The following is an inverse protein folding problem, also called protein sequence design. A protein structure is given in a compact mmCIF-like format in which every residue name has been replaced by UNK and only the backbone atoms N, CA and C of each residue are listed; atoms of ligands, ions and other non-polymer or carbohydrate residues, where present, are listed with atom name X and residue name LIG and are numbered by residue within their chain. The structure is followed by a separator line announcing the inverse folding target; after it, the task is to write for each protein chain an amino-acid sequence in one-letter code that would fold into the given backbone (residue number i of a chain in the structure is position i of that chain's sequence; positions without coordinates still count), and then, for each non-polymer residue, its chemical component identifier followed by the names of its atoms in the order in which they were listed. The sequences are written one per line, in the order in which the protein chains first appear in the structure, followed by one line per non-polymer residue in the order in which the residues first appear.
data_IF_933618423320
#
_entry.id   IF_933618423320
#
_cell.length_a   1.000
_cell.length_b   1.000
_cell.length_c   1.000
_cell.angle_alpha   90.00
_cell.angle_beta   90.00
_cell.angle_gamma   90.00
#
_symmetry.space_group_name_H-M   'P 1'
#
loop_
_entity.id
_entity.type
_entity.pdbx_description
1 polymer ?
#
# COMPACT_ATOMS: atom_id res chain seq x y z
N UNK A 1 33.99 8.13 4.65
CA UNK A 1 33.73 8.57 3.25
C UNK A 1 32.66 9.73 3.34
N UNK A 2 33.04 10.30 2.48
CA UNK A 2 32.02 11.81 2.47
C UNK A 2 31.06 11.49 2.27
N UNK A 3 30.17 11.78 2.55
CA UNK A 3 28.54 11.86 2.04
C UNK A 3 28.08 12.60 0.99
N UNK A 4 27.60 11.69 0.29
CA UNK A 4 27.08 12.68 -1.19
C UNK A 4 26.13 14.03 -0.72
N UNK A 5 25.65 13.92 0.08
CA UNK A 5 25.43 14.73 0.54
C UNK A 5 25.17 15.65 1.90
N UNK A 6 26.13 16.59 2.23
CA UNK A 6 26.45 17.07 3.41
C UNK A 6 25.78 17.16 4.08
N UNK A 7 24.53 17.41 4.32
CA UNK A 7 23.79 17.83 5.43
C UNK A 7 22.52 16.51 5.27
N UNK A 8 22.62 15.73 4.57
CA UNK A 8 21.67 14.42 5.22
C UNK A 8 21.95 13.60 6.03
N UNK A 9 20.72 13.34 6.61
CA UNK A 9 20.54 12.79 7.72
C UNK A 9 20.24 11.10 8.25
N UNK A 10 20.23 10.76 8.94
CA UNK A 10 19.90 9.37 9.16
C UNK A 10 18.24 9.64 9.90
N UNK A 11 17.21 8.87 9.77
CA UNK A 11 16.24 9.02 10.39
C UNK A 11 15.44 7.76 11.03
N UNK A 12 15.13 8.14 12.57
CA UNK A 12 14.46 7.07 13.70
C UNK A 12 13.25 6.73 13.48
N UNK A 13 12.26 7.70 13.00
CA UNK A 13 10.84 7.11 13.10
C UNK A 13 10.06 7.12 11.45
N UNK A 14 9.12 6.53 11.20
CA UNK A 14 8.82 6.30 10.23
C UNK A 14 8.37 7.30 9.09
N UNK A 15 7.92 7.21 7.79
CA UNK A 15 8.72 6.38 7.51
C UNK A 15 10.13 6.37 7.62
N UNK A 16 11.22 4.99 7.10
CA UNK A 16 12.08 5.14 7.47
C UNK A 16 13.25 5.40 5.94
N UNK A 17 14.07 5.58 5.87
CA UNK A 17 15.17 5.69 4.67
C UNK A 17 15.43 4.69 4.04
N UNK A 18 16.00 3.72 4.99
CA UNK A 18 15.22 2.08 4.26
C UNK A 18 13.87 1.73 4.75
N UNK A 19 12.94 1.56 3.84
CA UNK A 19 11.75 0.78 3.78
C UNK A 19 11.11 0.22 3.00
N UNK A 20 9.95 -0.29 3.11
CA UNK A 20 9.65 -1.33 2.15
C UNK A 20 8.00 -0.98 1.68
N UNK A 21 7.20 -1.56 0.99
CA UNK A 21 5.81 -1.51 0.70
C UNK A 21 5.09 -2.41 1.83
N UNK A 22 5.66 -3.61 1.83
CA UNK A 22 4.77 -4.23 2.63
C UNK A 22 5.01 -5.99 2.51
N UNK A 23 4.27 -6.48 1.19
CA UNK A 23 4.41 -7.77 0.49
C UNK A 23 5.57 -8.16 0.34
N UNK A 24 5.87 -9.63 0.49
CA UNK A 24 6.92 -10.51 -0.05
C UNK A 24 6.36 -12.00 -0.62
N UNK A 25 7.15 -12.13 -1.52
CA UNK A 25 6.43 -13.43 -2.09
C UNK A 25 6.72 -14.49 -1.28
N UNK A 26 5.00 -14.88 -1.57
CA UNK A 26 5.00 -16.28 -0.35
C UNK A 26 6.07 -17.59 -0.52
N UNK A 27 6.62 -17.79 0.24
CA UNK A 27 7.45 -19.40 0.10
C UNK A 27 6.65 -20.23 -0.73
N UNK A 28 7.31 -21.59 -1.59
CA UNK A 28 6.30 -22.75 -1.74
C UNK A 28 5.55 -23.36 -0.46
N UNK A 29 5.74 -23.61 0.37
CA UNK A 29 5.73 -24.12 1.54
C UNK A 29 4.16 -23.40 1.86
N UNK A 30 4.08 -22.14 1.75
CA UNK A 30 2.62 -21.19 2.09
C UNK A 30 1.78 -21.73 1.19
N UNK A 31 2.30 -21.76 -0.30
CA UNK A 31 1.55 -21.70 -1.57
C UNK A 31 1.10 -22.81 -1.66
N UNK A 32 1.60 -24.12 -1.40
CA UNK A 32 0.82 -25.35 -1.04
C UNK A 32 0.01 -25.46 -0.06
N UNK A 33 0.90 -25.09 1.32
CA UNK A 33 -0.39 -24.87 2.37
C UNK A 33 -1.83 -24.60 1.97
N UNK A 34 -2.07 -23.27 1.31
CA UNK A 34 -2.73 -22.57 1.20
C UNK A 34 -3.69 -23.73 0.10
N UNK A 35 -2.97 -24.07 -1.00
CA UNK A 35 -3.80 -24.81 -1.49
C UNK A 35 -4.56 -26.00 -1.06
N UNK A 36 -3.68 -27.12 -0.20
CA UNK A 36 -4.40 -28.17 0.61
C UNK A 36 -5.85 -27.41 1.52
N UNK A 37 -5.71 -26.34 2.05
CA UNK A 37 -6.61 -26.09 2.71
C UNK A 37 -8.13 -25.74 2.08
N UNK A 38 -7.43 -25.10 0.52
CA UNK A 38 -8.94 -24.43 -0.40
C UNK A 38 -9.53 -25.87 -0.72
N UNK A 39 -8.75 -27.30 -0.99
CA UNK A 39 -9.11 -28.42 -1.41
C UNK A 39 -9.96 -29.07 -0.18
N UNK A 40 -9.76 -28.99 1.15
CA UNK A 40 -10.15 -29.54 2.25
C UNK A 40 -9.10 -30.54 2.53
N UNK A 41 -8.01 -30.72 2.63
CA UNK A 41 -6.91 -31.24 2.79
C UNK A 41 -6.29 -31.40 4.00
N UNK A 42 -6.60 -29.81 4.63
CA UNK A 42 -6.29 -29.67 5.74
C UNK A 42 -7.03 -28.73 6.24
N UNK A 43 -6.75 -28.61 7.83
CA UNK A 43 -7.75 -27.73 8.21
C UNK A 43 -7.28 -25.95 8.49
N UNK A 44 -8.18 -25.42 8.63
CA UNK A 44 -7.66 -23.57 8.77
C UNK A 44 -6.92 -23.66 9.88
N UNK A 45 -6.79 -24.34 10.89
CA UNK A 45 -5.96 -24.19 12.03
C UNK A 45 -4.88 -24.94 11.43
N UNK A 46 -4.44 -25.91 10.95
CA UNK A 46 -3.15 -26.01 10.14
C UNK A 46 -2.61 -25.05 9.36
N UNK A 47 -3.74 -24.24 8.47
CA UNK A 47 -3.31 -23.20 8.00
C UNK A 47 -2.30 -22.52 8.12
N UNK A 48 -2.81 -21.95 9.14
CA UNK A 48 -2.14 -21.01 10.25
C UNK A 48 -1.26 -21.34 11.35
N UNK A 49 -0.77 -22.16 11.38
CA UNK A 49 0.62 -23.06 12.07
C UNK A 49 1.45 -22.60 10.69
N UNK A 50 1.13 -22.66 9.48
CA UNK A 50 2.35 -22.97 8.78
C UNK A 50 2.24 -21.38 8.28
N UNK A 51 1.49 -20.41 8.01
CA UNK A 51 1.33 -19.25 8.62
C UNK A 51 2.14 -18.29 9.14
N UNK A 52 1.84 -18.90 10.51
CA UNK A 52 3.01 -18.88 11.72
C UNK A 52 4.45 -18.76 10.95
N UNK A 53 4.58 -19.98 11.41
CA UNK A 53 6.14 -20.58 10.80
C UNK A 53 6.71 -20.08 9.69
N UNK A 54 6.42 -19.22 8.75
CA UNK A 54 6.48 -18.67 7.26
C UNK A 54 6.85 -17.24 7.83
N UNK A 55 6.01 -16.35 8.41
CA UNK A 55 5.65 -15.48 9.08
C UNK A 55 6.97 -14.83 10.17
N UNK A 56 7.19 -15.61 10.92
CA UNK A 56 8.60 -15.84 11.89
C UNK A 56 9.36 -16.02 11.34
N UNK A 57 9.79 -16.50 10.00
CA UNK A 57 10.82 -16.62 8.72
C UNK A 57 11.41 -15.78 8.58
N UNK A 58 10.12 -14.89 8.12
CA UNK A 58 9.69 -13.71 7.42
C UNK A 58 10.36 -12.61 8.15
N UNK A 59 9.88 -12.21 9.30
CA UNK A 59 10.55 -11.61 10.57
C UNK A 59 11.98 -11.22 10.67
N UNK A 60 12.15 -12.57 10.89
CA UNK A 60 13.50 -13.02 11.05
C UNK A 60 15.09 -12.10 9.60
N UNK A 61 13.95 -12.28 8.49
CA UNK A 61 14.96 -12.09 7.26
C UNK A 61 14.95 -10.61 7.14
N UNK A 62 13.64 -9.99 7.62
CA UNK A 62 13.74 -8.75 7.44
C UNK A 62 14.29 -7.87 8.17
N UNK A 63 14.93 -8.46 9.77
CA UNK A 63 15.64 -7.44 10.23
C UNK A 63 17.15 -7.98 10.39
N UNK A 64 17.51 -8.69 9.82
CA UNK A 64 18.57 -9.63 9.36
C UNK A 64 19.12 -8.27 7.97
N UNK A 65 18.14 -7.98 6.92
CA UNK A 65 18.61 -7.16 5.89
C UNK A 65 18.49 -5.54 6.42
N UNK A 66 18.49 -5.43 8.08
CA UNK A 66 18.20 -4.30 8.27
C UNK A 66 17.07 -3.26 8.35
N UNK A 67 15.91 -4.07 8.27
CA UNK A 67 14.71 -3.01 8.17
C UNK A 67 14.65 -2.63 9.59
N UNK A 68 13.65 -1.59 9.89
CA UNK A 68 13.74 -1.02 11.18
C UNK A 68 12.16 -1.26 11.18
N UNK A 69 11.59 -1.38 10.63
CA UNK A 69 9.77 -1.81 10.79
C UNK A 69 9.73 -3.45 10.09
N UNK A 70 8.83 -3.81 10.82
CA UNK A 70 8.86 -5.61 9.87
C UNK A 70 7.23 -5.61 9.51
N UNK A 71 7.03 -6.45 8.71
CA UNK A 71 5.66 -6.74 8.23
C UNK A 71 5.19 -8.07 8.16
N UNK A 72 4.49 -8.64 7.87
CA UNK A 72 3.78 -9.79 7.78
C UNK A 72 3.88 -10.36 6.38
N UNK A 73 4.20 -9.76 5.48
CA UNK A 73 4.33 -9.97 4.18
C UNK A 73 3.11 -10.14 3.48
N UNK A 74 2.10 -10.12 3.90
CA UNK A 74 0.90 -10.34 3.85
C UNK A 74 0.74 -11.65 3.46
N UNK A 75 1.36 -12.63 3.99
CA UNK A 75 1.59 -13.67 3.78
C UNK A 75 -0.28 -14.71 4.06
N UNK A 76 -1.11 -13.76 4.71
CA UNK A 76 -2.63 -14.43 5.14
C UNK A 76 -3.46 -13.69 3.79
N UNK A 77 -2.88 -12.96 3.02
CA UNK A 77 -3.68 -13.04 2.36
C UNK A 77 -3.87 -13.08 0.74
N UNK A 78 -5.10 -13.26 0.39
CA UNK A 78 -5.16 -13.92 -0.90
C UNK A 78 -5.08 -12.46 -2.16
N UNK A 79 -5.48 -11.55 -1.85
CA UNK A 79 -5.58 -10.13 -2.02
C UNK A 79 -5.17 -9.05 -0.89
N UNK A 80 -4.48 -8.31 -1.61
CA UNK A 80 -3.67 -7.23 -0.79
C UNK A 80 -5.15 -6.17 -0.36
N UNK A 81 -6.21 -5.89 -0.83
CA UNK A 81 -7.22 -4.93 -0.64
C UNK A 81 -8.39 -5.88 -0.17
N UNK A 82 -8.80 -6.66 -1.02
CA UNK A 82 -10.39 -7.27 -0.93
C UNK A 82 -9.93 -8.22 0.54
N UNK A 83 -9.09 -8.93 0.90
CA UNK A 83 -9.56 -9.70 2.47
C UNK A 83 -9.68 -8.67 3.60
N UNK A 84 -8.80 -7.23 3.26
CA UNK A 84 -9.55 -6.06 4.67
C UNK A 84 -10.76 -5.89 4.40
N UNK A 85 -11.07 -5.27 3.16
CA UNK A 85 -11.88 -4.95 3.00
C UNK A 85 -13.64 -5.29 3.05
N UNK A 86 -13.55 -7.00 2.62
CA UNK A 86 -14.69 -7.85 2.69
C UNK A 86 -15.24 -8.04 3.87
N UNK A 87 -14.49 -7.50 5.34
CA UNK A 87 -14.18 -7.87 6.60
C UNK A 87 -14.86 -6.40 7.35
N UNK A 88 -14.95 -5.75 6.79
CA UNK A 88 -15.76 -4.36 7.38
C UNK A 88 -17.14 -4.63 7.55
N UNK A 89 -17.26 -4.41 8.63
CA UNK A 89 -18.93 -4.01 8.80
C UNK A 89 -19.81 -3.62 7.49
N UNK A 90 -20.70 -4.36 7.30
CA UNK A 90 -21.89 -3.63 6.16
C UNK A 90 -21.14 -3.20 4.80
N UNK A 91 -20.23 -4.50 4.39
CA UNK A 91 -19.50 -4.96 3.05
C UNK A 91 -19.40 -6.07 2.62
N UNK A 92 -20.06 -6.31 1.71
CA UNK A 92 -20.34 -7.79 1.74
C UNK A 92 -18.98 -8.20 0.14
N UNK A 93 -18.52 -9.43 0.14
CA UNK A 93 -17.55 -9.80 -0.96
C UNK A 93 -18.97 -10.24 -2.06
N UNK A 94 -18.92 -9.96 -3.40
CA UNK A 94 -19.10 -10.59 -4.39
C UNK A 94 -18.95 -11.65 -5.22
N UNK A 95 -19.71 -11.98 -6.24
CA UNK A 95 -18.90 -12.48 -7.42
C UNK A 95 -19.49 -11.13 -8.53
N UNK A 96 -18.35 -10.87 -9.23
CA UNK A 96 -18.16 -9.73 -10.09
C UNK A 96 -18.94 -10.53 -11.77
N UNK A 97 -19.91 -9.41 -12.06
CA UNK A 97 -20.97 -10.28 -13.20
C UNK A 97 -19.77 -10.22 -14.48
N UNK A 98 -18.95 -8.81 -14.56
CA UNK A 98 -17.86 -8.36 -15.68
C UNK A 98 -16.87 -7.71 -14.86
N UNK A 99 -15.16 -8.39 -15.56
CA UNK A 99 -14.31 -8.21 -14.76
C UNK A 99 -14.25 -6.53 -15.05
N UNK A 100 -13.56 -6.33 -13.90
CA UNK A 100 -13.24 -4.80 -13.68
C UNK A 100 -11.67 -3.75 -13.52
N UNK A 101 -11.31 -4.97 -13.61
CA UNK A 101 -9.57 -4.72 -13.49
C UNK A 101 -9.18 -6.07 -14.73
N UNK A 102 -8.66 -5.27 -16.00
CA UNK A 102 -7.69 -6.33 -16.81
C UNK A 102 -6.25 -6.04 -16.98
N UNK A 103 -5.45 -6.95 -16.44
CA UNK A 103 -4.21 -6.89 -16.48
C UNK A 103 -3.63 -7.79 -18.10
N UNK A 104 -2.41 -6.23 -18.15
CA UNK A 104 -2.19 -7.00 -19.45
C UNK A 104 -2.28 -8.70 -20.81
N UNK A 105 -2.30 -9.58 -19.61
CA UNK A 105 -1.98 -11.00 -20.11
C UNK A 105 -2.84 -12.23 -18.93
N UNK A 106 -3.60 -11.23 -18.27
CA UNK A 106 -3.99 -12.38 -16.74
C UNK A 106 -5.56 -11.62 -16.20
N UNK A 107 -6.80 -12.52 -16.26
CA UNK A 107 -7.51 -12.84 -15.76
C UNK A 107 -7.57 -13.20 -14.14
N UNK A 108 -7.72 -11.90 -13.51
CA UNK A 108 -7.84 -11.84 -12.29
C UNK A 108 -9.13 -12.37 -12.20
N UNK A 109 -9.58 -13.62 -10.86
CA UNK A 109 -10.85 -14.26 -10.37
C UNK A 109 -11.70 -12.78 -10.11
N UNK A 110 -13.33 -13.09 -10.55
CA UNK A 110 -14.02 -12.33 -10.66
C UNK A 110 -14.72 -11.67 -9.61
N UNK A 111 -13.84 -11.37 -8.29
CA UNK A 111 -14.51 -10.72 -6.90
C UNK A 111 -14.65 -9.37 -6.85
N UNK A 112 -16.13 -8.53 -6.29
CA UNK A 112 -15.70 -7.88 -6.01
C UNK A 112 -16.82 -7.23 -4.62
N UNK A 113 -16.80 -6.00 -4.11
CA UNK A 113 -17.36 -5.70 -3.07
C UNK A 113 -18.57 -5.00 -3.08
N UNK A 114 -19.63 -5.26 -2.54
CA UNK A 114 -21.10 -4.13 -2.21
C UNK A 114 -20.99 -3.90 -0.72
N UNK A 115 -21.85 -2.56 -0.88
CA UNK A 115 -22.28 -1.90 0.54
C UNK A 115 -23.57 -2.24 0.70
N UNK A 116 -23.86 -2.90 1.77
CA UNK A 116 -24.73 -3.73 2.48
C UNK A 116 -25.81 -3.18 3.64
N UNK A 117 -24.92 -2.94 4.56
CA UNK A 117 -25.38 -1.75 5.62
C UNK A 117 -24.38 -0.86 5.92
N UNK A 118 -24.40 -0.29 6.97
CA UNK A 118 -23.49 1.15 7.57
C UNK A 118 -22.20 0.41 7.98
N UNK A 119 -21.13 0.91 7.32
CA UNK A 119 -19.61 0.60 7.05
C UNK A 119 -19.75 0.71 8.49
N UNK A 120 -18.43 0.52 9.29
CA UNK A 120 -17.77 0.20 10.48
C UNK A 120 -16.88 -0.75 10.61
N UNK A 121 -16.00 -0.70 11.73
CA UNK A 121 -14.81 -1.73 11.88
C UNK A 121 -14.97 -2.25 13.18
N UNK A 122 -15.08 -3.40 13.81
CA UNK A 122 -15.15 -3.74 15.11
C UNK A 122 -13.83 -4.96 15.20
N UNK A 123 -13.80 -4.93 16.64
CA UNK A 123 -12.09 -5.78 17.24
C UNK A 123 -12.43 -7.53 16.59
N UNK A 124 -13.68 -8.07 15.49
CA UNK A 124 -13.71 -9.22 15.89
C UNK A 124 -13.04 -9.26 14.18
N UNK A 125 -12.61 -8.13 13.70
CA UNK A 125 -12.07 -8.23 12.44
C UNK A 125 -10.45 -8.99 12.27
N UNK A 126 -10.63 -9.81 11.18
CA UNK A 126 -9.31 -11.15 10.80
C UNK A 126 -8.15 -10.20 11.61
N UNK A 127 -7.74 -9.08 10.70
CA UNK A 127 -6.49 -7.98 10.80
C UNK A 127 -6.04 -7.89 12.29
N UNK A 128 -6.85 -7.73 13.29
CA UNK A 128 -6.88 -7.54 14.78
C UNK A 128 -6.25 -8.67 15.43
N UNK A 129 -6.53 -10.19 14.61
CA UNK A 129 -5.33 -11.27 15.26
C UNK A 129 -4.31 -11.17 14.42
N UNK A 130 -4.45 -11.24 13.01
CA UNK A 130 -3.31 -11.17 12.19
C UNK A 130 -2.08 -10.15 13.00
N UNK A 131 -2.47 -9.00 13.47
CA UNK A 131 -1.32 -8.09 14.14
C UNK A 131 -0.98 -8.48 15.45
N UNK A 132 -1.76 -8.55 16.49
CA UNK A 132 -1.47 -9.41 17.38
C UNK A 132 -0.35 -10.64 16.87
N UNK A 133 -0.17 -11.49 15.97
CA UNK A 133 0.22 -12.63 15.99
C UNK A 133 1.83 -12.44 15.63
N UNK A 134 1.09 -10.55 14.94
CA UNK A 134 2.99 -10.56 14.32
C UNK A 134 3.64 -9.50 15.46
N UNK A 135 3.19 -9.08 16.15
CA UNK A 135 3.50 -8.10 16.98
C UNK A 135 4.12 -9.04 18.05
N UNK A 136 3.96 -10.34 18.36
CA UNK A 136 4.47 -11.51 19.32
C UNK A 136 5.93 -11.95 18.26
N UNK A 137 5.56 -12.32 17.12
CA UNK A 137 6.48 -12.82 16.28
C UNK A 137 7.97 -11.24 16.37
N UNK A 138 7.64 -10.21 15.94
CA UNK A 138 8.33 -9.34 15.92
C UNK A 138 8.97 -8.76 17.10
N UNK A 139 8.66 -8.84 18.83
CA UNK A 139 9.42 -8.87 19.45
C UNK A 139 9.35 -6.74 19.85
N UNK A 140 10.58 -6.56 20.16
CA UNK A 140 10.81 -5.06 20.11
C UNK A 140 11.00 -4.70 18.65
N UNK A 141 10.88 -5.48 17.64
CA UNK A 141 11.35 -4.63 16.78
C UNK A 141 9.87 -3.68 16.31
N UNK A 142 10.05 -2.77 15.60
CA UNK A 142 8.84 -2.04 15.21
C UNK A 142 7.75 -2.90 13.73
N UNK A 143 6.79 -3.03 14.39
CA UNK A 143 5.83 -3.76 13.45
C UNK A 143 5.02 -2.35 12.47
N UNK A 144 4.83 -2.34 10.83
CA UNK A 144 4.42 -1.84 10.12
C UNK A 144 3.19 -2.43 9.71
N UNK A 145 2.10 -2.16 9.98
CA UNK A 145 0.59 -2.79 9.67
C UNK A 145 0.25 -1.85 7.96
N UNK A 146 0.02 -2.64 7.09
CA UNK A 146 -0.20 -2.27 5.81
C UNK A 146 -2.19 -2.60 5.54
N UNK A 147 -2.57 -1.88 5.21
CA UNK A 147 -4.34 -2.25 4.50
C UNK A 147 -4.32 -1.29 3.59
N UNK A 148 -5.56 -1.58 2.90
CA UNK A 148 -6.10 -0.58 1.79
C UNK A 148 -6.48 0.59 2.25
N UNK A 149 -6.43 2.07 1.55
CA UNK A 149 -6.96 3.02 1.69
C UNK A 149 -8.80 3.26 1.95
N UNK A 150 -8.58 3.88 2.33
CA UNK A 150 -10.58 4.18 2.82
C UNK A 150 -11.18 4.96 1.15
N UNK A 151 -10.36 5.05 0.65
CA UNK A 151 -10.47 5.35 -0.89
C UNK A 151 -10.80 4.20 -2.09
N UNK A 152 -10.43 2.88 -1.53
CA UNK A 152 -10.48 2.05 -2.26
C UNK A 152 -11.53 1.24 -2.28
N UNK A 153 -12.16 1.65 -1.00
CA UNK A 153 -13.44 1.10 -0.62
C UNK A 153 -14.62 1.71 -1.79
N UNK A 154 -14.82 2.89 -1.43
CA UNK A 154 -15.38 3.98 -1.98
C UNK A 154 -15.08 3.79 -3.80
N UNK A 155 -14.21 3.70 -4.09
CA UNK A 155 -13.27 3.22 -5.77
C UNK A 155 -14.04 2.02 -5.81
N UNK A 156 -14.04 0.78 -5.24
CA UNK A 156 -14.42 -0.26 -5.99
C UNK A 156 -15.93 -0.39 -6.17
N UNK A 157 -16.71 -0.20 -4.83
CA UNK A 157 -18.19 0.01 -4.52
C UNK A 157 -19.39 1.07 -5.25
N UNK A 158 -18.29 1.96 -6.08
CA UNK A 158 -19.36 3.06 -6.82
C UNK A 158 -18.19 3.98 -7.52
N UNK A 159 -17.41 3.72 -7.90
CA UNK A 159 -16.72 4.92 -9.00
C UNK A 159 -15.95 3.85 -9.87
N UNK A 160 -15.76 2.66 -9.73
CA UNK A 160 -15.77 1.49 -10.70
C UNK A 160 -16.71 0.83 -11.38
N UNK A 161 -17.80 0.45 -9.96
CA UNK A 161 -19.15 0.00 -10.38
C UNK A 161 -20.43 0.67 -11.21
N UNK A 162 -20.82 -0.22 -12.19
CA UNK A 162 -21.40 0.58 -13.25
C UNK A 162 -23.06 0.64 -13.08
N UNK A 163 -23.30 -0.13 -12.28
CA UNK A 163 -24.26 -0.89 -11.60
C UNK A 163 -24.75 -0.22 -9.83
N UNK A 164 -24.19 0.47 -9.46
CA UNK A 164 -23.51 1.32 -7.93
C UNK A 164 -25.58 1.56 -7.63
N UNK A 165 -26.08 0.77 -6.71
CA UNK A 165 -27.33 1.30 -6.09
C UNK A 165 -26.83 1.69 -4.79
N UNK A 166 -26.78 2.65 -4.15
CA UNK A 166 -26.50 3.04 -2.49
C UNK A 166 -27.80 2.46 -1.93
N UNK A 167 -27.83 1.93 -0.81
CA UNK A 167 -28.82 1.56 0.38
C UNK A 167 -29.28 2.59 1.13
N UNK A 168 -30.63 2.47 1.51
CA UNK A 168 -31.24 3.03 1.67
C UNK A 168 -30.67 4.07 2.82
N UNK A 169 -29.96 4.07 3.59
CA UNK A 169 -28.49 4.75 4.24
C UNK A 169 -27.58 6.02 3.65
N UNK A 170 -27.66 5.40 2.58
CA UNK A 170 -26.86 6.17 2.23
C UNK A 170 -27.28 7.29 0.74
N UNK A 171 -28.52 6.72 0.63
CA UNK A 171 -29.51 7.30 -0.79
C UNK A 171 -29.21 9.15 -0.76
N UNK A 172 -29.28 9.70 -1.88
CA UNK A 172 -29.52 10.83 -2.15
C UNK A 172 -27.85 11.76 -0.73
N UNK A 173 -27.20 10.69 -0.20
CA UNK A 173 -26.43 11.34 1.27
C UNK A 173 -25.34 10.72 0.52
N UNK A 174 -23.91 10.95 -0.23
CA UNK A 174 -22.69 10.90 -0.53
C UNK A 174 -21.69 11.20 0.92
N UNK A 175 -21.83 12.49 1.14
CA UNK A 175 -21.27 13.16 2.52
C UNK A 175 -21.28 11.98 3.59
N UNK A 176 -22.55 11.03 3.55
CA UNK A 176 -22.68 10.29 5.21
C UNK A 176 -22.05 8.82 4.80
N UNK A 177 -22.05 8.35 3.34
CA UNK A 177 -21.09 7.11 3.20
C UNK A 177 -19.67 7.60 3.62
N UNK A 178 -19.10 8.86 2.90
CA UNK A 178 -17.60 9.36 2.91
C UNK A 178 -17.17 9.05 4.42
N UNK A 179 -18.38 9.54 4.97
CA UNK A 179 -18.19 9.63 6.67
C UNK A 179 -17.92 8.31 7.37
N UNK A 180 -18.96 7.82 7.45
CA UNK A 180 -19.14 6.55 7.82
C UNK A 180 -18.01 5.82 7.13
N UNK A 181 -17.16 6.06 6.31
CA UNK A 181 -16.25 4.89 5.94
C UNK A 181 -15.20 5.60 6.35
N UNK A 182 -15.10 6.60 6.63
CA UNK A 182 -13.31 7.32 7.41
C UNK A 182 -13.57 7.12 8.88
N UNK A 183 -14.92 7.18 9.49
CA UNK A 183 -14.94 7.05 11.45
C UNK A 183 -14.60 5.39 11.11
N UNK A 184 -15.20 4.41 10.29
CA UNK A 184 -14.52 2.89 10.35
C UNK A 184 -12.93 2.63 10.48
N UNK A 185 -12.29 3.67 9.28
CA UNK A 185 -10.81 3.92 9.33
C UNK A 185 -10.15 4.69 10.46
N UNK A 186 -10.52 5.31 11.69
CA UNK A 186 -11.05 5.82 12.26
C UNK A 186 -10.72 4.74 13.64
N UNK A 187 -11.80 4.37 13.56
CA UNK A 187 -12.11 2.99 14.93
C UNK A 187 -11.05 2.17 14.52
N UNK A 188 -11.07 1.11 13.47
CA UNK A 188 -9.60 0.58 13.25
C UNK A 188 -7.77 1.08 13.61
N UNK A 189 -7.48 1.98 13.18
CA UNK A 189 -6.70 2.94 13.30
C UNK A 189 -6.50 2.95 15.19
N UNK A 190 -7.73 3.21 15.98
CA UNK A 190 -7.88 3.22 17.61
C UNK A 190 -7.29 1.84 17.76
N UNK A 191 -8.08 0.99 16.82
CA UNK A 191 -7.96 -0.16 18.00
C UNK A 191 -6.10 -0.74 17.38
N UNK A 192 -6.00 -0.43 16.26
CA UNK A 192 -4.36 -0.84 16.07
C UNK A 192 -3.44 -0.42 16.75
N UNK A 193 -3.53 0.58 17.47
CA UNK A 193 -2.98 1.95 17.99
C UNK A 193 -2.88 1.01 19.10
N UNK A 194 -4.09 0.82 20.05
CA UNK A 194 -4.44 0.41 21.03
C UNK A 194 -3.23 -1.03 21.45
N UNK A 195 -2.87 -1.52 20.40
CA UNK A 195 -2.42 -2.78 20.11
C UNK A 195 -1.03 -3.16 19.82
N UNK A 196 -0.58 -1.04 19.74
CA UNK A 196 0.83 -1.14 19.61
C UNK A 196 1.26 -0.45 18.68
N UNK A 197 0.49 -0.31 17.40
CA UNK A 197 0.69 0.21 15.81
C UNK A 197 1.08 1.70 15.88
N UNK A 198 2.63 1.74 15.39
CA UNK A 198 2.81 3.40 15.67
C UNK A 198 3.19 3.42 13.80
N UNK A 199 3.10 2.59 13.11
CA UNK A 199 3.52 2.31 12.00
C UNK A 199 2.18 1.87 10.81
N UNK A 200 1.47 2.80 10.39
CA UNK A 200 0.18 2.09 9.64
C UNK A 200 0.08 2.81 8.27
N UNK A 201 0.26 2.33 6.86
CA UNK A 201 0.42 2.52 5.86
C UNK A 201 -0.95 1.71 5.35
N UNK A 202 -1.61 3.03 4.59
CA UNK A 202 -2.45 3.15 3.44
C UNK A 202 -2.24 2.67 2.25
N UNK A 203 -2.64 1.57 1.80
CA UNK A 203 -2.34 1.37 -0.10
C UNK A 203 -4.13 1.39 -0.79
N UNK A 204 -3.30 2.39 -1.80
CA UNK A 204 -3.80 2.78 -2.88
C UNK A 204 -3.46 2.75 -4.71
N UNK A 205 -4.75 2.15 -5.04
CA UNK A 205 -4.97 2.72 -6.52
C UNK A 205 -5.57 3.45 -7.46
N UNK A 206 -6.31 4.03 -6.40
CA UNK A 206 -7.13 5.07 -7.30
C UNK A 206 -6.77 6.06 -7.93
N UNK A 207 -5.70 7.30 -7.06
CA UNK A 207 -4.43 7.43 -7.66
C UNK A 207 -4.10 7.74 -8.65
N UNK A 208 -3.47 6.17 -8.51
CA UNK A 208 -2.55 5.12 -9.86
C UNK A 208 -3.54 5.73 -11.01
N UNK A 209 -5.15 5.00 -10.94
CA UNK A 209 -5.89 5.48 -11.95
C UNK A 209 -6.49 6.77 -11.89
N UNK A 210 -6.00 7.94 -11.31
CA UNK A 210 -6.83 9.46 -11.79
C UNK A 210 -5.12 9.83 -12.04
N UNK A 211 -3.89 9.56 -12.20
CA UNK A 211 -2.88 9.26 -13.09
C UNK A 211 -3.28 9.21 -14.25
N UNK A 212 -3.71 8.05 -14.68
CA UNK A 212 -3.76 7.26 -16.31
C UNK A 212 -4.75 8.25 -17.07
N UNK A 213 -4.66 8.37 -18.18
CA UNK A 213 -5.50 9.38 -19.09
C UNK A 213 -6.50 8.55 -19.68
N UNK A 214 -6.06 7.14 -19.50
CA UNK A 214 -7.34 6.34 -20.45
C UNK A 214 -8.47 6.10 -19.59
N UNK A 215 -7.93 5.93 -17.71
CA UNK A 215 -8.73 5.63 -17.17
C UNK A 215 -9.53 7.08 -16.67
N UNK A 216 -8.53 8.24 -16.66
CA UNK A 216 -9.59 9.61 -16.83
C UNK A 216 -10.82 9.91 -17.21
N UNK A 217 -10.30 9.51 -19.07
CA UNK A 217 -11.17 9.60 -20.01
C UNK A 217 -12.60 8.59 -19.60
N UNK A 218 -12.10 7.34 -19.53
CA UNK A 218 -13.28 6.24 -19.02
C UNK A 218 -14.52 6.72 -18.36
N UNK A 219 -13.85 7.48 -16.97
CA UNK A 219 -14.72 8.11 -15.85
C UNK A 219 -15.55 9.10 -16.22
N UNK A 220 -14.78 10.16 -16.80
CA UNK A 220 -15.04 11.73 -17.27
C UNK A 220 -16.77 10.84 -18.40
N UNK A 221 -16.63 9.78 -18.85
CA UNK A 221 -17.32 9.77 -20.40
C UNK A 221 -18.72 9.04 -19.35
N UNK A 222 -18.38 8.74 -18.20
CA UNK A 222 -19.67 8.46 -17.86
C UNK A 222 -20.63 9.13 -16.78
N UNK A 223 -19.88 10.13 -16.91
CA UNK A 223 -20.28 11.95 -15.83
C UNK A 223 -19.95 11.94 -15.00
N UNK A 224 -18.70 11.26 -14.46
CA UNK A 224 -17.72 11.47 -13.00
C UNK A 224 -17.26 12.29 -12.84
N UNK A 225 -17.25 13.44 -12.02
CA UNK A 225 -16.63 14.22 -11.22
C UNK A 225 -15.36 13.90 -10.59
N UNK A 226 -14.10 13.48 -11.29
CA UNK A 226 -12.88 13.43 -10.65
C UNK A 226 -12.28 13.82 -9.63
N UNK A 227 -12.37 15.47 -10.13
CA UNK A 227 -11.93 16.69 -9.45
C UNK A 227 -12.68 16.45 -8.16
N UNK A 228 -13.99 16.02 -8.12
CA UNK A 228 -15.05 16.32 -6.59
C UNK A 228 -14.53 14.81 -5.83
N UNK A 229 -14.33 14.11 -6.50
CA UNK A 229 -14.43 12.29 -6.06
C UNK A 229 -12.55 12.59 -5.78
N UNK A 230 -11.83 13.32 -5.97
CA UNK A 230 -10.52 13.37 -5.63
C UNK A 230 -10.51 14.19 -4.04
N UNK A 231 -11.46 15.09 -4.45
CA UNK A 231 -11.74 15.85 -3.09
C UNK A 231 -12.41 15.38 -2.11
N UNK A 232 -12.87 14.35 -1.95
CA UNK A 232 -13.94 13.40 -0.74
C UNK A 232 -12.73 12.62 -0.62
N UNK A 233 -11.77 11.73 -1.00
CA UNK A 233 -10.75 11.42 -0.92
C UNK A 233 -10.00 12.11 -0.18
N UNK A 234 -9.23 13.11 -0.05
CA UNK A 234 -8.61 13.94 0.73
C UNK A 234 -9.06 14.17 2.05
N UNK A 235 -10.58 14.29 1.19
CA UNK A 235 -11.62 14.66 2.87
C UNK A 235 -11.65 13.55 3.85
N UNK A 236 -11.55 12.46 3.62
CA UNK A 236 -11.54 11.32 4.30
C UNK A 236 -10.20 10.61 4.67
N UNK A 237 -8.97 10.82 4.03
CA UNK A 237 -7.76 10.59 4.66
C UNK A 237 -7.61 11.59 5.75
N UNK A 238 -7.92 13.10 5.55
CA UNK A 238 -7.79 14.38 6.83
C UNK A 238 -8.34 14.18 7.89
N UNK A 239 -9.82 13.73 7.62
CA UNK A 239 -10.63 13.01 9.06
C UNK A 239 -9.70 12.13 9.58
N UNK A 240 -9.22 11.26 9.17
CA UNK A 240 -8.44 9.59 9.53
C UNK A 240 -7.31 10.43 10.30
N UNK A 241 -6.44 11.62 9.48
CA UNK A 241 -5.13 11.41 10.08
C UNK A 241 -5.68 13.13 11.17
N UNK A 242 -6.69 13.56 11.23
CA UNK A 242 -6.79 14.71 12.23
C UNK A 242 -6.96 13.96 13.37
N UNK A 243 -8.18 12.53 13.20
CA UNK A 243 -7.72 11.90 14.86
C UNK A 243 -6.75 11.01 15.14
N UNK A 244 -5.75 10.73 14.68
CA UNK A 244 -4.36 10.21 14.97
C UNK A 244 -4.17 10.73 16.23
N UNK A 245 -3.23 9.37 16.96
CA UNK A 245 -2.38 10.22 18.01
C UNK A 245 -0.95 10.80 17.63
N UNK A 246 -0.24 11.52 18.46
CA UNK A 246 0.48 12.00 17.98
C UNK A 246 1.76 11.66 17.40
N UNK A 247 2.05 10.10 18.23
CA UNK A 247 3.23 9.39 17.83
C UNK A 247 3.17 7.95 17.06
N UNK A 248 1.99 8.12 16.25
CA UNK A 248 1.20 7.03 14.95
C UNK A 248 1.68 7.76 13.85
N UNK A 249 2.45 6.79 13.05
CA UNK A 249 2.93 7.40 11.40
C UNK A 249 1.78 6.61 10.50
N UNK A 250 1.19 7.58 9.58
CA UNK A 250 0.21 7.31 8.61
C UNK A 250 0.93 8.12 6.95
N UNK A 251 1.44 6.64 6.42
CA UNK A 251 1.63 6.80 5.29
C UNK A 251 1.20 6.60 3.99
N UNK A 252 1.22 6.29 2.96
CA UNK A 252 -0.20 6.07 2.42
C UNK A 252 0.72 5.93 0.74
N UNK A 253 0.58 4.29 0.42
CA UNK A 253 1.36 4.04 -0.90
C UNK A 253 0.34 4.37 -1.84
N UNK A 254 1.28 4.64 -2.70
CA UNK A 254 0.10 4.94 -4.53
C UNK A 254 0.40 4.12 -5.49
N UNK A 255 -0.33 2.68 -5.86
CA UNK A 255 -0.08 1.72 -6.28
C UNK A 255 -0.61 1.65 -7.87
N UNK A 256 0.16 1.53 -8.82
CA UNK A 256 -0.27 1.61 -10.18
C UNK A 256 -0.67 0.11 -10.74
N UNK A 257 -0.69 -0.52 -10.05
CA UNK A 257 -0.96 -2.29 -10.20
C UNK A 257 -0.08 -2.79 -10.09
N UNK A 258 -0.15 -4.25 -9.54
CA UNK A 258 1.12 -5.23 -9.08
C UNK A 258 0.31 -6.73 -9.29
N UNK A 259 0.68 -7.41 -10.23
CA UNK A 259 -0.01 -8.37 -10.20
C UNK A 259 0.96 -9.42 -11.71
N UNK A 260 1.79 -10.19 -11.25
CA UNK A 260 2.61 -11.10 -11.88
C UNK A 260 3.78 -10.17 -12.55
N UNK A 261 4.01 -9.66 -12.00
CA UNK A 261 5.28 -8.34 -12.90
C UNK A 261 4.62 -7.59 -13.44
N UNK A 262 3.03 -7.52 -13.85
CA UNK A 262 2.70 -6.26 -14.72
C UNK A 262 1.64 -5.02 -13.57
N UNK A 263 1.27 -4.00 -14.73
CA UNK A 263 0.58 -3.09 -13.89
C UNK A 263 -0.34 -2.67 -15.04
N UNK A 264 -1.63 -2.01 -14.41
CA UNK A 264 -2.84 -1.84 -15.18
C UNK A 264 -3.17 -0.11 -14.95
N UNK A 265 -2.20 0.42 -14.82
CA UNK A 265 -1.79 2.32 -14.82
C UNK A 265 -0.77 2.72 -14.83
N UNK A 266 -0.50 3.80 -15.68
CA UNK A 266 0.43 4.53 -16.17
C UNK A 266 0.23 5.79 -16.39
N UNK A 267 0.89 7.37 -16.23
CA UNK A 267 1.25 8.23 -16.37
C UNK A 267 1.65 9.49 -15.05
N UNK A 268 1.95 10.48 -15.39
CA UNK A 268 3.00 10.64 -14.00
C UNK A 268 1.95 11.29 -13.06
N UNK A 269 2.13 11.83 -12.31
CA UNK A 269 1.37 12.38 -10.91
C UNK A 269 0.99 13.71 -10.81
N UNK A 270 1.18 14.52 -12.47
CA UNK A 270 0.40 15.75 -12.30
C UNK A 270 -0.74 16.25 -11.85
N UNK A 271 -1.69 15.02 -12.61
CA UNK A 271 -2.93 15.04 -12.56
C UNK A 271 -3.53 15.67 -11.10
N UNK A 272 -2.60 14.91 -10.13
CA UNK A 272 -3.69 14.83 -8.84
C UNK A 272 -2.47 15.60 -7.94
N UNK A 273 -1.45 16.09 -8.50
CA UNK A 273 -0.16 16.36 -7.62
C UNK A 273 -0.97 17.44 -6.50
N UNK A 274 -1.68 18.86 -7.29
CA UNK A 274 -2.05 19.56 -6.44
C UNK A 274 -2.80 19.34 -5.17
N UNK A 275 -4.18 18.23 -5.71
CA UNK A 275 -5.16 17.75 -4.60
C UNK A 275 -4.25 17.08 -3.35
N UNK A 276 -3.74 16.06 -4.20
CA UNK A 276 -3.11 15.02 -3.31
C UNK A 276 -1.95 15.40 -2.61
N UNK A 277 -0.42 15.89 -2.67
CA UNK A 277 0.14 16.23 -2.27
C UNK A 277 0.23 17.63 -1.52
N UNK A 278 -0.35 18.81 -2.05
CA UNK A 278 -0.53 20.20 -1.62
C UNK A 278 -1.74 19.67 -0.35
N UNK A 279 -3.03 18.95 -0.24
CA UNK A 279 -4.12 19.17 0.76
C UNK A 279 -4.13 17.54 1.54
N UNK A 280 -3.06 16.64 1.47
CA UNK A 280 -3.20 15.24 2.01
C UNK A 280 -2.26 15.39 3.19
N UNK A 281 -2.78 15.34 4.57
CA UNK A 281 -1.94 15.85 5.56
C UNK A 281 -1.38 14.27 6.01
N UNK A 282 -1.22 13.21 5.14
CA UNK A 282 -0.83 12.11 5.91
C UNK A 282 0.73 12.34 5.90
N UNK A 283 1.87 11.71 6.83
CA UNK A 283 2.96 11.76 7.24
C UNK A 283 4.01 11.84 5.84
N UNK A 284 4.00 10.41 5.02
CA UNK A 284 4.47 10.16 3.96
C UNK A 284 3.82 9.18 2.66
N UNK A 285 4.25 9.69 1.65
CA UNK A 285 3.76 8.89 0.54
C UNK A 285 5.15 7.99 -0.06
N UNK A 286 4.91 6.97 -0.41
CA UNK A 286 5.23 6.02 -1.10
C UNK A 286 4.83 5.94 -2.72
N UNK A 287 5.58 6.53 -3.84
CA UNK A 287 5.65 6.87 -4.87
C UNK A 287 5.89 5.68 -5.62
N UNK A 288 5.85 5.04 -6.83
CA UNK A 288 6.41 4.50 -7.75
C UNK A 288 6.97 5.31 -8.71
N UNK A 289 8.75 4.77 -9.18
CA UNK A 289 9.21 5.83 -10.10
C UNK A 289 10.28 5.12 -10.32
N UNK A 290 10.35 3.71 -10.53
CA UNK A 290 11.01 2.89 -11.48
C UNK A 290 11.12 2.61 -12.83
N UNK A 291 10.14 3.35 -13.54
CA UNK A 291 10.51 3.36 -14.81
C UNK A 291 9.70 4.65 -15.04
N UNK A 292 9.71 5.37 -16.58
CA UNK A 292 8.82 6.13 -17.47
C UNK A 292 7.64 6.45 -17.36
N UNK A 293 6.61 5.66 -16.98
CA UNK A 293 5.52 5.34 -17.03
C UNK A 293 5.26 6.34 -16.03
N UNK A 294 5.90 6.37 -14.77
CA UNK A 294 5.44 7.20 -13.57
C UNK A 294 6.03 9.01 -13.93
N UNK A 295 6.30 9.36 -15.07
CA UNK A 295 6.86 11.07 -15.33
C UNK A 295 8.14 11.23 -14.30
N UNK A 296 7.92 12.65 -14.39
CA UNK A 296 9.05 13.36 -13.73
C UNK A 296 8.59 13.12 -12.39
N UNK A 297 9.83 13.92 -11.16
CA UNK A 297 9.71 14.40 -10.41
C UNK A 297 8.61 16.06 -10.14
N UNK A 298 8.88 16.74 -10.88
CA UNK A 298 7.99 17.67 -11.00
C UNK A 298 6.77 18.05 -10.04
N UNK A 299 6.20 17.13 -10.04
CA UNK A 299 4.89 17.19 -9.22
C UNK A 299 5.24 16.74 -7.52
N UNK A 300 6.19 16.81 -7.03
CA UNK A 300 7.12 16.44 -5.69
C UNK A 300 6.84 18.38 -5.40
N UNK A 301 7.03 18.93 -6.06
CA UNK A 301 6.83 20.45 -5.83
C UNK A 301 5.63 20.96 -5.07
N UNK A 302 4.83 20.06 -4.93
CA UNK A 302 3.26 20.52 -4.05
C UNK A 302 3.44 19.88 -2.95
N UNK A 303 4.57 18.67 -2.64
CA UNK A 303 4.78 18.74 -1.48
C UNK A 303 4.93 19.81 -0.05
N UNK A 304 5.02 19.18 1.23
CA UNK A 304 5.19 20.47 1.61
C UNK A 304 6.15 19.62 3.41
N UNK A 305 5.32 19.16 4.26
CA UNK A 305 6.12 18.52 5.41
C UNK A 305 6.08 16.87 5.25
N UNK A 306 5.42 16.13 4.24
CA UNK A 306 5.40 14.44 4.22
C UNK A 306 6.32 14.34 3.40
N UNK A 307 7.06 12.74 4.38
CA UNK A 307 8.27 12.27 3.75
C UNK A 307 7.94 12.18 2.36
N UNK A 308 8.89 11.62 1.23
CA UNK A 308 8.58 10.96 0.55
C UNK A 308 9.95 9.81 -0.17
N UNK A 309 9.14 8.86 0.09
CA UNK A 309 9.37 7.51 -0.31
C UNK A 309 9.52 6.90 -1.32
N UNK A 310 10.85 7.29 -2.14
CA UNK A 310 10.80 7.39 -3.68
C UNK A 310 10.74 5.84 -4.00
N UNK A 311 10.13 4.91 -4.86
CA UNK A 311 9.91 3.35 -5.21
C UNK A 311 10.64 3.52 -6.28
N UNK A 312 11.89 3.20 -6.41
CA UNK A 312 13.11 3.73 -7.82
C UNK A 312 13.15 2.37 -7.81
N UNK A 313 13.74 1.38 -7.45
CA UNK A 313 13.76 -0.30 -7.33
C UNK A 313 12.49 -1.03 -7.63
N UNK A 314 12.46 -1.62 -8.70
CA UNK A 314 11.75 -2.00 -9.38
C UNK A 314 11.44 -3.77 -8.79
N UNK A 315 10.13 -4.16 -8.49
CA UNK A 315 9.58 -5.29 -7.54
C UNK A 315 9.45 -6.10 -9.04
N UNK A 316 9.47 -6.11 -9.94
CA UNK A 316 9.22 -6.56 -10.88
C UNK A 316 9.85 -7.10 -11.76
N UNK A 317 11.22 -7.40 -11.61
CA UNK A 317 12.22 -7.79 -12.43
C UNK A 317 13.08 -8.19 -11.69
N UNK A 318 13.50 -9.60 -11.28
CA UNK A 318 15.10 -9.87 -10.60
C UNK A 318 16.33 -9.27 -10.80
N UNK A 319 16.75 -8.29 -11.63
CA UNK A 319 17.90 -7.76 -12.47
C UNK A 319 18.18 -6.21 -11.41
N UNK A 320 19.40 -6.29 -10.81
CA UNK A 320 19.59 -5.14 -9.85
C UNK A 320 19.66 -3.89 -10.79
N UNK A 321 19.51 -2.75 -10.56
CA UNK A 321 19.56 -1.69 -10.86
C UNK A 321 20.70 -0.66 -11.07
N UNK A 322 21.32 0.23 -12.14
CA UNK A 322 22.60 0.66 -11.62
C UNK A 322 22.65 1.72 -10.90
N UNK A 323 23.63 1.53 -9.84
CA UNK A 323 23.15 2.43 -8.23
C UNK A 323 23.50 3.76 -9.17
N UNK A 324 24.52 4.23 -9.64
CA UNK A 324 24.74 5.98 -10.01
C UNK A 324 23.98 6.32 -10.77
N UNK A 325 22.32 5.82 -11.72
CA UNK A 325 21.24 6.03 -11.91
C UNK A 325 20.77 6.14 -10.77
N UNK A 326 20.44 4.88 -10.00
CA UNK A 326 19.49 5.18 -8.88
C UNK A 326 19.85 7.12 -7.84
N UNK A 327 21.11 6.63 -7.74
CA UNK A 327 21.58 8.04 -6.73
C UNK A 327 21.19 9.50 -7.42
N UNK A 328 21.44 9.49 -9.07
CA UNK A 328 21.38 10.33 -9.91
C UNK A 328 19.27 10.86 -10.29
N UNK A 329 18.75 10.10 -9.95
CA UNK A 329 17.36 10.15 -9.44
C UNK A 329 17.05 10.60 -8.14
N UNK A 330 17.62 10.22 -6.88
CA UNK A 330 17.36 11.20 -5.88
C UNK A 330 17.80 12.46 -5.77
N UNK A 331 19.18 12.75 -6.58
CA UNK A 331 19.76 14.21 -6.40
C UNK A 331 18.76 14.95 -7.82
N UNK A 332 17.92 14.15 -8.46
CA UNK A 332 17.15 15.09 -9.12
C UNK A 332 15.88 15.04 -8.53
N UNK A 333 14.84 14.19 -7.49
CA UNK A 333 14.31 14.29 -6.91
C UNK A 333 14.45 15.63 -5.31
N UNK A 334 15.79 15.60 -4.97
CA UNK A 334 16.04 16.59 -4.29
C UNK A 334 16.03 17.73 -5.08
N UNK A 335 16.02 18.35 -5.99
CA UNK A 335 15.82 19.81 -6.25
C UNK A 335 14.13 19.89 -6.03
N UNK A 336 13.35 19.58 -5.84
CA UNK A 336 12.05 19.91 -5.33
C UNK A 336 11.70 19.94 -4.02
N UNK A 337 12.17 18.26 -3.19
CA UNK A 337 11.94 18.44 -2.18
C UNK A 337 13.12 18.36 -0.92
N UNK A 338 13.31 18.79 -0.02
CA UNK A 338 14.70 18.33 0.68
C UNK A 338 15.09 17.05 1.09
N UNK A 339 16.16 16.61 0.48
CA UNK A 339 17.41 15.69 0.60
C UNK A 339 16.72 14.38 2.00
N UNK A 340 16.00 15.37 3.30
CA UNK A 340 15.79 15.05 4.72
C UNK A 340 14.21 14.94 4.43
N UNK A 341 13.56 15.02 3.50
CA UNK A 341 12.22 14.54 3.17
C UNK A 341 12.35 12.93 2.56
N UNK A 342 13.77 13.00 1.34
CA UNK A 342 13.69 11.64 0.52
C UNK A 342 14.22 10.63 1.23
N UNK A 343 13.35 9.11 1.21
CA UNK A 343 13.58 7.59 1.26
C UNK A 343 13.29 7.05 0.14
N UNK A 344 13.98 6.03 0.75
CA UNK A 344 14.43 4.65 -0.48
C UNK A 344 13.18 3.26 -0.64
N UNK A 345 12.82 2.81 -1.58
CA UNK A 345 12.37 1.72 -0.94
C UNK A 345 12.12 1.01 -2.42
N UNK A 346 11.53 -0.57 -2.90
CA UNK A 346 10.70 -1.01 -4.00
C UNK A 346 9.81 -0.30 -4.06
N UNK A 347 9.47 -0.18 -5.73
CA UNK A 347 8.51 0.39 -6.15
C UNK A 347 7.27 0.17 -5.80
N UNK A 348 6.74 -1.16 -5.51
CA UNK A 348 5.88 -1.45 -4.42
C UNK A 348 6.08 -3.09 -4.16
N UNK A 349 4.92 -3.86 -3.33
CA UNK A 349 5.45 -4.81 -2.57
C UNK A 349 6.03 -6.01 -3.47
N UNK A 350 6.20 -7.08 -3.40
CA UNK A 350 7.06 -7.93 -4.35
C UNK A 350 5.60 -8.93 -4.29
N UNK A 351 4.85 -8.86 -3.95
CA UNK A 351 3.41 -9.85 -3.89
C UNK A 351 2.37 -9.22 -3.40
N UNK A 352 1.65 -8.84 -4.41
CA UNK A 352 0.09 -7.90 -3.80
C UNK A 352 -1.15 -9.14 -3.71
N UNK A 353 -0.72 -10.16 -4.79
CA UNK A 353 -1.55 -10.96 -4.51
C UNK A 353 -0.77 -12.36 -4.03
N UNK A 354 -1.62 -13.47 -4.36
CA UNK A 354 -0.85 -14.74 -3.54
C UNK A 354 -0.35 -15.20 -4.75
N UNK A 355 -0.19 -15.04 -5.89
CA UNK A 355 0.43 -15.14 -6.97
C UNK A 355 1.77 -14.87 -7.13
N UNK A 356 2.27 -13.68 -6.48
CA UNK A 356 3.57 -12.89 -6.72
C UNK A 356 3.98 -12.81 -7.65
N UNK A 357 5.17 -11.86 -7.89
CA UNK A 357 5.80 -11.25 -9.18
C UNK A 357 6.76 -12.35 -9.64
N UNK A 358 7.50 -12.49 -10.60
CA UNK A 358 8.49 -13.88 -11.19
C UNK A 358 9.65 -13.68 -10.54
N UNK A 359 10.07 -12.69 -10.11
CA UNK A 359 11.66 -12.97 -9.18
C UNK A 359 11.69 -14.29 -8.20
N UNK A 360 12.63 -13.83 -8.26
CA UNK A 360 13.35 -15.27 -6.79
C UNK A 360 13.07 -14.35 -5.59
N UNK A 361 12.84 -15.57 -4.36
CA UNK A 361 12.78 -14.96 -2.72
C UNK A 361 14.42 -14.55 -3.07
N UNK A 362 15.62 -14.91 -3.79
CA UNK A 362 16.72 -14.42 -3.60
C UNK A 362 17.05 -13.33 -3.93
N UNK A 363 16.43 -13.21 -5.36
CA UNK A 363 16.59 -11.53 -5.97
C UNK A 363 16.18 -10.92 -5.11
N UNK A 364 14.52 -11.05 -4.50
CA UNK A 364 14.13 -10.05 -3.97
C UNK A 364 14.65 -9.87 -2.41
N UNK A 365 15.47 -10.73 -1.89
CA UNK A 365 16.49 -10.17 -0.92
C UNK A 365 17.61 -9.30 -1.25
N UNK A 366 18.25 -9.76 -2.56
CA UNK A 366 19.25 -8.97 -3.28
C UNK A 366 19.56 -7.33 -3.72
N UNK A 367 17.67 -7.00 -3.76
CA UNK A 367 17.23 -5.93 -3.99
C UNK A 367 17.05 -5.21 -2.76
N UNK A 368 16.75 -5.96 -1.79
CA UNK A 368 16.86 -4.79 -0.78
C UNK A 368 17.79 -4.82 0.29
N UNK A 369 19.09 -5.50 0.01
CA UNK A 369 20.51 -5.35 0.56
C UNK A 369 20.83 -4.06 -0.60
N UNK A 370 20.46 -4.06 -1.68
CA UNK A 370 20.89 -3.66 -2.66
C UNK A 370 20.69 -1.87 -2.27
N UNK A 371 18.98 -1.29 -2.29
CA UNK A 371 18.35 -0.55 -1.50
C UNK A 371 19.16 0.17 -0.24
N UNK A 372 19.63 -0.86 0.75
CA UNK A 372 20.57 -0.37 1.98
C UNK A 372 21.50 0.22 1.74
N UNK A 373 22.44 -0.49 0.94
CA UNK A 373 23.92 0.17 0.51
C UNK A 373 23.30 1.25 -0.48
N UNK A 374 22.63 1.30 -0.78
CA UNK A 374 22.56 3.25 -1.72
C UNK A 374 22.24 3.91 -0.62
N UNK A 375 21.28 3.19 0.55
CA UNK A 375 20.58 4.53 1.62
C UNK A 375 21.78 4.61 2.48
N UNK A 376 22.41 3.75 2.92
CA UNK A 376 24.10 4.06 3.91
C UNK A 376 25.06 4.69 3.37
N UNK A 377 25.07 4.63 2.02
CA UNK A 377 25.97 5.52 0.81
C UNK A 377 25.15 7.18 1.07
N UNK A 378 23.92 7.58 1.05
CA UNK A 378 23.55 8.85 0.48
C UNK A 378 22.90 9.72 2.29
N UNK A 379 22.50 8.81 3.04
CA UNK A 379 22.58 9.50 4.16
C UNK A 379 23.21 8.59 5.76
N UNK A 380 23.53 7.90 5.42
CA UNK A 380 24.67 7.59 6.32
C UNK A 380 23.92 5.96 6.97
N UNK A 381 24.90 5.63 7.95
CA UNK A 381 24.46 4.37 8.55
C UNK A 381 23.77 4.95 10.23
#
# INVERSE_FOLDING_TARGET
MSKLFPNATIRTSAPYRFDIVGSFLRPETLKQARHQCSCGDISCADLTQVEDAEIAKLVEHQKNVGLRAVTDGEFRRTFWHLDFLAALDGVKEVDAEKFSVQFKHDNVRPKTLKIVDKIGFSESHPFVEHYRSLQKMAGETEVKLTIPSPSMLHLICTVRATDYQPIERYKDNNQLLLDDIADAYIDAMNIFYKLGCRNLQLDDTSWGEFCAEDKRKTYTERGLDLNQIAKDYVYMLNKIVAAKPADLAITMHICRGNFRSTWFSAGGYEPIAETLFGHCNVDGFFLEYDSDRAGDFKPLRFIKNQQVVLGLITSKSGELENCDEIIARIKEAAQYVDINQLCLSPQCGFASTEEGNILTEEQQWKKLEFIRSIVEEVWGK
#
